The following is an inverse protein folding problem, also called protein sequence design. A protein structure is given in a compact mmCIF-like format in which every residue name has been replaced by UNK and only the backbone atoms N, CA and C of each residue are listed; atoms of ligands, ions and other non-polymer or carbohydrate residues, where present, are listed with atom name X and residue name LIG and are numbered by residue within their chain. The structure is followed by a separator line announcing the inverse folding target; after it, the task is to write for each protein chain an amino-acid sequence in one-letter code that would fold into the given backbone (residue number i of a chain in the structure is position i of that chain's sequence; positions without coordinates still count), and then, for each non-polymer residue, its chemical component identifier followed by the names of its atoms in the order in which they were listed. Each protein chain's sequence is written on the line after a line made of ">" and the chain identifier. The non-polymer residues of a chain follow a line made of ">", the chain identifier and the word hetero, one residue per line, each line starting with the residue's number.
data_IF_084398483652
#
_entry.id   IF_084398483652
#
_cell.length_a   1.000
_cell.length_b   1.000
_cell.length_c   1.000
_cell.angle_alpha   90.00
_cell.angle_beta   90.00
_cell.angle_gamma   90.00
#
_symmetry.space_group_name_H-M   'P 1'
#
loop_
_entity.id
_entity.type
_entity.pdbx_description
1 polymer ?
#
# COMPACT_ATOMS: atom_id res chain seq x y z
N UNK A 1 17.31 -8.84 5.63
CA UNK A 1 17.93 -7.92 4.52
C UNK A 1 16.10 -8.59 3.62
N UNK A 2 16.03 -10.07 3.68
CA UNK A 2 14.55 -10.49 2.79
C UNK A 2 13.27 -9.89 2.79
N UNK A 3 13.10 -8.70 3.95
CA UNK A 3 12.52 -7.92 4.06
C UNK A 3 11.95 -6.87 2.94
N UNK A 4 13.43 -6.11 3.09
CA UNK A 4 13.80 -5.06 2.56
C UNK A 4 13.85 -5.48 1.44
N UNK A 5 14.59 -6.80 0.45
CA UNK A 5 13.98 -7.24 -0.58
C UNK A 5 12.39 -7.37 -1.04
N UNK A 6 11.67 -7.74 -0.79
CA UNK A 6 10.67 -8.31 -0.57
C UNK A 6 9.64 -6.94 -1.09
N UNK A 7 10.23 -5.39 -0.33
CA UNK A 7 9.21 -4.36 -0.05
C UNK A 7 10.11 -3.67 -1.44
N UNK A 8 11.22 -3.72 -1.68
CA UNK A 8 11.36 -3.43 -2.95
C UNK A 8 10.76 -3.96 -4.73
N UNK A 9 10.63 -5.44 -4.40
CA UNK A 9 10.24 -5.96 -5.35
C UNK A 9 9.07 -5.37 -5.55
N UNK A 10 7.99 -5.69 -4.41
CA UNK A 10 6.87 -4.76 -4.48
C UNK A 10 6.69 -3.34 -5.14
N UNK A 11 7.59 -2.36 -4.76
CA UNK A 11 7.66 -0.94 -5.26
C UNK A 11 7.90 -1.17 -6.52
N UNK A 12 9.16 -2.03 -7.12
CA UNK A 12 9.18 -2.23 -8.71
C UNK A 12 8.13 -2.73 -9.55
N UNK A 13 7.15 -3.37 -8.55
CA UNK A 13 5.75 -3.92 -9.18
C UNK A 13 4.69 -2.87 -9.41
N UNK A 14 4.96 -1.68 -8.46
CA UNK A 14 3.39 -0.45 -8.75
C UNK A 14 4.72 0.21 -9.97
N UNK A 15 6.15 0.37 -9.83
CA UNK A 15 6.49 1.14 -10.99
C UNK A 15 6.37 0.36 -12.21
N UNK A 16 6.64 -0.62 -12.03
CA UNK A 16 6.15 -1.71 -13.95
C UNK A 16 4.77 -1.06 -13.99
N UNK A 17 3.48 -1.44 -13.45
CA UNK A 17 2.26 -0.94 -13.61
C UNK A 17 2.32 -0.07 -14.05
N UNK A 18 2.84 1.16 -13.71
CA UNK A 18 2.32 2.36 -13.55
C UNK A 18 1.50 3.12 -12.61
N UNK A 19 1.67 2.65 -11.50
CA UNK A 19 0.57 2.99 -10.29
C UNK A 19 0.56 4.32 -9.66
N UNK A 20 1.88 4.89 -10.02
CA UNK A 20 2.28 5.85 -9.43
C UNK A 20 1.29 7.32 -10.39
N UNK A 21 0.59 7.55 -11.45
CA UNK A 21 0.37 8.44 -12.11
C UNK A 21 -1.52 8.38 -11.99
N UNK A 22 -1.47 7.21 -12.05
CA UNK A 22 -2.78 6.15 -11.49
C UNK A 22 -3.41 6.86 -10.40
N UNK A 23 -2.75 7.02 -9.47
CA UNK A 23 -3.29 7.17 -8.36
C UNK A 23 -3.38 8.43 -8.09
N UNK A 24 -2.55 9.66 -8.50
CA UNK A 24 -2.96 10.90 -8.92
C UNK A 24 -4.20 11.17 -9.46
N UNK A 25 -4.65 10.40 -10.71
CA UNK A 25 -5.60 10.10 -11.34
C UNK A 25 -7.13 9.91 -10.51
N UNK A 26 -6.83 8.86 -9.94
CA UNK A 26 -7.70 8.51 -9.12
C UNK A 26 -8.47 9.21 -7.45
N UNK A 27 -7.30 10.12 -7.60
CA UNK A 27 -7.59 11.07 -6.26
C UNK A 27 -8.03 12.22 -7.00
N UNK A 28 -7.50 13.43 -8.09
CA UNK A 28 -8.29 13.84 -8.66
C UNK A 28 -9.83 13.20 -9.07
N UNK A 29 -10.34 12.37 -9.50
CA UNK A 29 -11.54 12.07 -9.95
C UNK A 29 -12.48 12.08 -9.07
N UNK A 30 -12.11 11.53 -7.55
CA UNK A 30 -12.57 11.26 -6.30
C UNK A 30 -13.01 12.77 -5.93
N UNK A 31 -11.94 13.74 -5.95
CA UNK A 31 -12.38 15.09 -5.84
C UNK A 31 -13.28 15.46 -6.15
N UNK A 32 -13.22 15.18 -7.41
CA UNK A 32 -14.20 15.94 -8.72
C UNK A 32 -15.68 15.17 -9.12
N UNK A 33 -15.85 14.01 -8.28
CA UNK A 33 -17.21 13.49 -7.86
C UNK A 33 -17.44 13.98 -6.59
N UNK A 34 -16.62 14.02 -5.79
CA UNK A 34 -17.44 14.78 -4.65
C UNK A 34 -17.84 16.04 -5.07
N UNK A 35 -17.25 17.00 -5.52
CA UNK A 35 -17.45 18.11 -5.62
C UNK A 35 -18.66 18.28 -6.39
N UNK A 36 -19.13 17.50 -7.23
CA UNK A 36 -20.19 17.36 -8.43
C UNK A 36 -20.65 16.83 -7.23
N UNK A 37 -20.91 16.24 -6.74
CA UNK A 37 -22.22 15.71 -5.12
C UNK A 37 -22.72 17.07 -4.09
N UNK A 38 -21.22 17.45 -4.24
CA UNK A 38 -21.95 18.80 -2.77
C UNK A 38 -22.76 19.95 -4.11
N UNK A 39 -22.24 20.41 -5.10
CA UNK A 39 -22.98 20.79 -6.01
C UNK A 39 -24.44 20.43 -6.26
N UNK A 40 -24.93 18.77 -6.52
CA UNK A 40 -25.86 18.83 -6.69
C UNK A 40 -26.93 18.99 -5.31
N UNK A 41 -26.32 18.34 -4.61
CA UNK A 41 -26.84 18.53 -2.98
C UNK A 41 -27.65 20.52 -2.64
N UNK A 42 -26.36 21.27 -3.07
CA UNK A 42 -27.06 22.36 -2.89
C UNK A 42 -28.15 22.73 -4.15
N UNK A 43 -28.03 22.29 -5.29
CA UNK A 43 -29.38 22.53 -6.41
C UNK A 43 -30.36 22.31 -6.06
N UNK A 44 -30.24 20.80 -5.24
CA UNK A 44 -31.34 20.02 -4.50
C UNK A 44 -32.09 21.08 -3.59
N UNK A 45 -31.12 21.60 -2.48
CA UNK A 45 -31.66 22.19 -1.44
C UNK A 45 -32.35 23.64 -2.04
N UNK A 46 -31.86 24.13 -2.68
CA UNK A 46 -31.72 25.47 -3.67
C UNK A 46 -33.53 25.32 -4.54
N UNK A 47 -33.77 24.25 -5.13
CA UNK A 47 -34.95 24.13 -5.78
C UNK A 47 -35.94 23.69 -4.54
N UNK A 48 -35.97 23.88 -3.25
CA UNK A 48 -36.93 23.15 -2.82
C UNK A 48 -37.37 21.55 -1.99
N UNK A 49 -35.79 20.74 -2.19
CA UNK A 49 -36.17 19.40 -1.75
C UNK A 49 -35.98 19.24 -0.74
N UNK A 50 -36.42 17.94 -0.28
CA UNK A 50 -36.23 18.14 1.58
C UNK A 50 -35.16 17.59 1.58
N UNK A 51 -34.41 18.22 2.70
CA UNK A 51 -33.08 18.23 3.27
C UNK A 51 -32.83 16.99 3.32
N UNK A 52 -33.10 15.68 3.57
CA UNK A 52 -33.14 14.49 3.55
C UNK A 52 -32.33 13.79 2.31
N UNK A 53 -32.97 14.54 0.96
CA UNK A 53 -32.67 14.05 -0.30
C UNK A 53 -31.25 15.15 -0.24
N UNK A 54 -31.36 16.11 -0.30
CA UNK A 54 -29.81 17.10 -0.55
C UNK A 54 -28.45 16.35 0.22
N UNK A 55 -28.68 16.10 1.52
CA UNK A 55 -27.72 15.33 2.60
C UNK A 55 -27.72 13.83 1.54
N UNK A 56 -28.84 13.01 1.10
CA UNK A 56 -28.58 11.68 0.48
C UNK A 56 -28.09 11.40 -0.92
N UNK A 57 -27.82 12.83 -1.63
CA UNK A 57 -27.10 13.10 -2.59
C UNK A 57 -25.18 13.27 -2.74
N UNK A 58 -25.51 14.10 -1.47
CA UNK A 58 -23.87 14.51 -1.16
C UNK A 58 -23.59 12.81 -0.20
N UNK A 59 -24.07 12.50 0.66
CA UNK A 59 -23.45 11.30 1.23
C UNK A 59 -23.19 10.20 0.35
N UNK A 60 -23.78 9.96 -0.72
CA UNK A 60 -23.70 8.92 -1.24
C UNK A 60 -22.96 9.01 -2.37
N UNK A 61 -22.96 10.24 -2.86
CA UNK A 61 -22.15 10.60 -3.98
C UNK A 61 -20.43 10.34 -3.24
N UNK A 62 -20.39 11.04 -2.44
CA UNK A 62 -18.98 11.08 -1.61
C UNK A 62 -18.30 9.43 -1.27
N UNK A 63 -19.48 8.72 -0.99
CA UNK A 63 -19.18 7.46 -0.66
C UNK A 63 -18.84 6.48 -1.45
N UNK A 64 -19.54 6.78 -2.72
CA UNK A 64 -19.27 6.04 -4.05
C UNK A 64 -18.34 6.72 -4.38
N UNK A 65 -17.51 7.55 -4.80
CA UNK A 65 -16.44 8.15 -5.07
C UNK A 65 -15.13 7.49 -4.39
N UNK A 66 -15.32 7.52 -2.91
CA UNK A 66 -14.41 6.98 -1.76
C UNK A 66 -14.08 5.61 -2.22
N UNK A 67 -15.45 4.47 -2.07
CA UNK A 67 -15.42 3.21 -2.47
C UNK A 67 -14.77 2.74 -3.99
N UNK A 68 -15.09 3.55 -5.24
CA UNK A 68 -14.16 3.63 -6.75
C UNK A 68 -12.84 3.69 -6.13
N UNK A 69 -12.45 4.89 -5.70
CA UNK A 69 -11.00 4.77 -5.70
C UNK A 69 -10.03 4.17 -4.37
N UNK A 70 -10.95 3.73 -3.56
CA UNK A 70 -10.46 2.45 -2.53
C UNK A 70 -10.51 0.76 -3.41
N UNK A 71 -11.49 0.59 -4.16
CA UNK A 71 -11.02 -0.10 -4.75
C UNK A 71 -9.94 -0.11 -6.06
N UNK A 72 -9.60 0.38 -6.66
CA UNK A 72 -8.47 1.25 -7.53
C UNK A 72 -7.58 0.69 -6.85
N UNK A 73 -7.01 1.33 -5.84
CA UNK A 73 -5.82 1.09 -4.69
C UNK A 73 -6.05 -0.47 -4.33
N UNK A 74 -6.59 -1.25 -4.40
CA UNK A 74 -6.78 -2.78 -3.57
C UNK A 74 -6.58 -3.19 -4.80
N UNK A 75 -6.58 -2.96 -6.33
CA UNK A 75 -6.54 -3.50 -6.98
C UNK A 75 -4.44 -3.25 -7.59
N UNK A 76 -4.52 -2.22 -7.83
CA UNK A 76 -2.93 -1.93 -7.80
C UNK A 76 -2.14 -2.34 -6.76
N UNK A 77 -2.38 -3.05 -5.56
CA UNK A 77 -1.71 -3.32 -4.63
C UNK A 77 -1.40 -5.15 -5.01
N UNK A 78 -2.81 -5.81 -5.65
CA UNK A 78 -2.88 -7.04 -5.56
C UNK A 78 -1.61 -7.39 -7.45
N UNK A 79 -1.78 -6.63 -8.24
CA UNK A 79 -1.08 -6.31 -9.48
C UNK A 79 0.72 -6.18 -8.43
N UNK A 80 0.66 -5.26 -7.96
CA UNK A 80 2.13 -4.74 -7.67
C UNK A 80 2.47 -6.20 -6.83
N UNK A 81 1.44 -6.81 -6.09
CA UNK A 81 2.07 -8.41 -4.98
C UNK A 81 2.47 -9.11 -6.26
N UNK A 82 1.35 -9.32 -7.32
CA UNK A 82 1.83 -10.19 -8.83
C UNK A 82 3.24 -9.91 -8.55
N UNK A 83 3.58 -8.87 -9.34
CA UNK A 83 4.78 -8.58 -9.91
C UNK A 83 5.75 -8.56 -9.14
N UNK A 84 5.60 -8.37 -7.80
CA UNK A 84 6.63 -8.14 -6.73
C UNK A 84 7.22 -9.72 -6.57
N UNK A 85 6.32 -10.67 -6.40
CA UNK A 85 6.06 -12.07 -6.15
C UNK A 85 7.14 -12.61 -7.04
N UNK A 86 6.84 -12.61 -9.01
CA UNK A 86 7.28 -12.79 -9.92
C UNK A 86 9.03 -12.76 -9.79
N UNK A 87 8.72 -11.17 -9.63
CA UNK A 87 10.51 -10.39 -9.29
C UNK A 87 11.54 -11.28 -8.56
N UNK A 88 10.48 -11.60 -7.18
CA UNK A 88 11.53 -12.32 -5.98
C UNK A 88 11.64 -13.78 -6.57
N UNK A 89 10.97 -14.21 -7.30
CA UNK A 89 11.16 -15.88 -7.90
C UNK A 89 12.09 -16.19 -8.96
N UNK A 90 12.13 -15.24 -9.91
CA UNK A 90 13.22 -15.12 -11.03
C UNK A 90 14.46 -14.86 -10.20
N UNK A 91 14.87 -13.70 -8.98
CA UNK A 91 15.89 -13.91 -8.54
C UNK A 91 16.18 -14.68 -7.82
N UNK A 92 15.48 -15.94 -7.35
CA UNK A 92 15.73 -16.91 -6.47
C UNK A 92 16.26 -16.59 -4.93
N UNK A 93 14.81 -15.52 -4.83
CA UNK A 93 14.73 -14.94 -3.66
C UNK A 93 13.26 -15.45 -2.73
N UNK A 94 13.34 -15.83 -1.61
CA UNK A 94 12.12 -15.92 -0.80
C UNK A 94 11.47 -15.07 -0.81
N UNK A 95 10.21 -15.30 -0.75
CA UNK A 95 8.90 -14.22 -0.41
C UNK A 95 8.86 -14.34 0.81
N UNK A 96 9.19 -14.66 1.60
CA UNK A 96 8.98 -15.42 3.47
C UNK A 96 9.11 -13.51 4.15
N UNK A 97 10.02 -12.82 3.41
CA UNK A 97 10.35 -11.38 3.64
C UNK A 97 9.23 -10.60 3.67
N UNK A 98 8.15 -10.75 2.33
CA UNK A 98 6.82 -9.99 2.06
C UNK A 98 6.27 -10.29 3.21
N UNK A 99 5.95 -11.46 3.13
CA UNK A 99 5.14 -12.29 4.49
C UNK A 99 5.08 -12.32 5.42
N UNK A 100 6.35 -11.71 6.19
CA UNK A 100 6.51 -11.22 7.69
C UNK A 100 6.61 -9.60 7.91
N UNK A 101 6.78 -8.96 6.48
CA UNK A 101 6.33 -7.46 6.97
C UNK A 101 5.21 -7.54 6.47
N UNK A 102 4.27 -7.96 5.69
CA UNK A 102 2.81 -8.46 5.87
C UNK A 102 2.03 -8.33 7.46
N UNK A 103 2.82 -9.74 7.93
CA UNK A 103 2.42 -9.84 9.42
C UNK A 103 2.65 -8.23 10.35
N UNK A 104 3.84 -7.69 10.04
CA UNK A 104 4.03 -6.61 11.21
C UNK A 104 3.31 -5.52 10.58
N UNK A 105 2.54 -5.47 9.39
CA UNK A 105 1.67 -4.58 8.95
C UNK A 105 0.27 -4.63 9.73
N UNK A 106 -0.01 -5.98 9.17
CA UNK A 106 -0.99 -6.10 10.21
C UNK A 106 -1.78 -5.80 11.79
N UNK A 107 -0.69 -6.03 12.43
CA UNK A 107 -0.39 -5.36 13.86
C UNK A 107 -0.82 -3.92 13.71
N UNK A 108 -0.51 -3.38 12.82
CA UNK A 108 -0.68 -1.97 12.92
C UNK A 108 -2.11 -1.59 12.84
N UNK A 109 -2.58 -2.33 12.48
CA UNK A 109 -4.17 -2.42 12.49
C UNK A 109 -4.91 -1.59 13.56
N UNK A 110 -4.28 -2.10 14.55
CA UNK A 110 -5.11 -2.34 15.76
C UNK A 110 -4.67 -0.87 16.55
N UNK A 111 -3.57 -0.09 15.92
CA UNK A 111 -3.25 0.91 16.57
C UNK A 111 -4.08 2.45 16.29
N UNK A 112 -3.93 3.50 16.71
CA UNK A 112 -4.58 4.77 16.35
C UNK A 112 -3.81 5.16 14.68
N UNK A 113 -4.87 5.78 14.21
CA UNK A 113 -4.46 6.06 12.78
C UNK A 113 -3.18 7.13 13.09
N UNK A 114 -2.88 7.80 14.10
CA UNK A 114 -1.65 8.96 13.84
C UNK A 114 -0.57 7.72 14.88
N UNK A 115 -0.98 6.66 14.73
CA UNK A 115 0.49 5.69 14.92
C UNK A 115 0.59 4.98 14.35
N UNK A 116 0.41 4.77 13.25
CA UNK A 116 -0.04 4.00 11.91
C UNK A 116 1.58 4.51 11.27
N UNK A 117 2.22 3.62 10.37
CA UNK A 117 3.69 4.23 9.83
C UNK A 117 2.80 4.62 7.85
N UNK A 118 3.44 5.54 7.55
CA UNK A 118 2.37 6.34 6.41
C UNK A 118 2.72 5.18 5.31
N UNK A 119 3.59 4.26 5.47
CA UNK A 119 3.80 3.30 4.44
C UNK A 119 2.30 2.31 4.15
N UNK A 120 1.90 1.59 5.96
CA UNK A 120 0.49 1.20 6.06
C UNK A 120 -0.81 1.94 5.92
N UNK A 121 -0.42 3.59 5.88
CA UNK A 121 -1.48 3.87 5.46
C UNK A 121 -1.67 3.92 3.73
N UNK A 122 -0.71 4.19 2.99
CA UNK A 122 -0.81 4.36 1.79
C UNK A 122 -0.54 2.66 1.05
N UNK A 123 -0.16 1.74 1.89
CA UNK A 123 -0.41 0.21 1.09
C UNK A 123 -1.09 -0.92 1.89
N UNK A 124 -2.57 -0.46 2.09
CA UNK A 124 -3.32 -0.95 2.97
C UNK A 124 -3.48 -2.23 3.30
N UNK A 125 -3.05 -3.17 4.40
CA UNK A 125 -2.72 -4.59 4.65
C UNK A 125 -4.54 -4.94 4.61
N UNK A 126 -4.49 -6.37 3.56
CA UNK A 126 -5.68 -7.32 3.86
C UNK A 126 -5.31 -8.54 3.99
N UNK A 127 -6.40 -9.33 4.90
CA UNK A 127 -6.19 -10.11 4.90
C UNK A 127 -5.75 -11.31 3.58
N UNK A 128 -6.68 -10.94 2.33
CA UNK A 128 -6.20 -11.19 1.41
C UNK A 128 -4.81 -11.82 0.85
N UNK A 129 -4.17 -10.59 0.87
CA UNK A 129 -2.88 -10.24 0.86
C UNK A 129 -1.50 -10.99 1.07
N UNK A 130 -1.99 -11.03 2.52
CA UNK A 130 -1.54 -12.25 3.43
C UNK A 130 -1.48 -13.69 3.14
N UNK A 131 -2.43 -13.77 2.75
CA UNK A 131 -2.80 -15.48 2.01
C UNK A 131 -1.80 -15.58 0.73
N UNK A 132 -2.00 -14.75 0.29
CA UNK A 132 -1.59 -14.80 -1.16
C UNK A 132 -0.02 -15.02 -0.98
N UNK A 133 0.66 -13.99 -0.32
CA UNK A 133 2.14 -14.37 0.15
C UNK A 133 2.34 -15.65 0.98
N UNK A 134 1.70 -16.54 1.75
CA UNK A 134 1.72 -17.03 2.56
C UNK A 134 1.47 -18.89 1.81
N UNK A 135 0.70 -18.52 0.93
CA UNK A 135 0.74 -19.65 -0.29
C UNK A 135 1.87 -19.61 -1.10
N UNK A 136 2.29 -18.55 -1.73
CA UNK A 136 3.36 -18.20 -2.88
C UNK A 136 4.58 -18.99 -1.75
N UNK A 137 4.94 -18.59 -0.24
CA UNK A 137 5.93 -18.81 0.47
C UNK A 137 5.84 -20.52 0.89
N UNK A 138 4.68 -21.18 0.68
CA UNK A 138 4.59 -22.58 1.01
C UNK A 138 4.70 -23.32 -0.40
N UNK A 139 4.45 -22.75 -1.57
CA UNK A 139 4.59 -23.38 -3.06
C UNK A 139 5.75 -23.17 -3.25
N UNK A 140 6.77 -22.37 -3.06
CA UNK A 140 8.19 -21.85 -3.31
C UNK A 140 9.23 -21.93 -1.93
N UNK A 141 8.87 -22.81 -1.49
CA UNK A 141 9.47 -23.05 -0.13
C UNK A 141 10.85 -23.15 0.07
N UNK A 142 11.58 -22.46 -1.59
CA UNK A 142 13.12 -22.47 -1.45
C UNK A 142 13.77 -21.72 -0.81
N UNK A 143 14.67 -21.98 0.31
CA UNK A 143 15.79 -21.11 1.06
C UNK A 143 16.38 -19.87 0.13
N UNK A 144 15.96 -18.69 0.31
CA UNK A 144 16.66 -17.80 -0.80
C UNK A 144 18.17 -18.61 -0.47
N UNK A 145 18.89 -18.17 -1.83
CA UNK A 145 20.05 -18.30 -2.28
C UNK A 145 20.79 -17.02 -0.97
N UNK A 146 21.95 -17.72 -0.08
CA UNK A 146 22.23 -16.79 0.90
C UNK A 146 23.42 -15.28 -0.11
N UNK A 147 23.00 -13.90 0.55
CA UNK A 147 23.52 -13.38 -0.64
C UNK A 147 24.98 -13.40 -0.57
N UNK A 148 25.51 -12.81 -1.49
CA UNK A 148 27.23 -13.13 -1.43
C UNK A 148 27.53 -12.04 -0.45
N UNK A 149 29.22 -12.03 0.27
CA UNK A 149 29.31 -11.44 0.82
C UNK A 149 29.40 -9.40 1.00
N UNK A 150 29.46 -9.32 -0.90
CA UNK A 150 29.55 -8.30 -1.63
C UNK A 150 27.79 -7.72 -1.22
N UNK A 151 26.81 -8.20 -1.69
CA UNK A 151 25.82 -8.25 -1.96
C UNK A 151 24.95 -8.01 -0.11
N UNK A 152 25.75 -8.28 0.49
CA UNK A 152 25.89 -8.58 2.43
C UNK A 152 25.93 -7.21 2.61
N UNK A 153 27.29 -6.62 2.34
CA UNK A 153 27.93 -5.36 3.05
C UNK A 153 26.97 -4.29 2.14
N UNK A 154 26.74 -4.59 0.93
CA UNK A 154 26.03 -3.61 0.14
C UNK A 154 24.40 -3.21 1.20
N UNK A 155 23.80 -4.21 1.32
CA UNK A 155 22.28 -4.18 2.13
C UNK A 155 22.58 -3.55 3.47
N UNK A 156 24.05 -4.20 4.11
CA UNK A 156 24.06 -3.51 5.66
C UNK A 156 24.35 -1.85 5.91
N UNK A 157 24.61 -1.23 4.30
CA UNK A 157 25.15 -0.09 4.77
C UNK A 157 23.59 0.46 3.73
N UNK A 158 22.57 -0.16 3.07
CA UNK A 158 21.90 0.67 2.72
C UNK A 158 20.91 0.86 4.42
N UNK A 159 20.62 -0.15 5.04
CA UNK A 159 20.15 -0.20 5.99
C UNK A 159 20.30 1.07 6.94
N UNK A 160 21.91 0.84 7.26
CA UNK A 160 22.58 1.48 7.70
C UNK A 160 22.14 3.32 7.54
N UNK A 161 22.50 3.90 6.22
CA UNK A 161 21.70 4.58 5.75
C UNK A 161 20.58 5.18 6.06
N UNK A 162 19.29 4.06 5.65
CA UNK A 162 18.05 4.55 6.24
C UNK A 162 18.04 4.31 7.70
N UNK A 163 18.35 3.87 8.34
CA UNK A 163 18.36 4.42 9.90
C UNK A 163 18.86 5.70 10.13
N UNK A 164 20.12 5.88 9.39
CA UNK A 164 20.83 7.49 9.85
C UNK A 164 19.76 8.26 9.42
N UNK A 165 18.60 8.45 8.33
CA UNK A 165 18.10 9.72 7.46
C UNK A 165 16.67 9.38 8.35
N UNK A 166 15.97 8.48 9.09
CA UNK A 166 14.77 8.05 9.54
C UNK A 166 15.08 8.26 10.92
N UNK A 167 15.66 7.70 11.55
CA UNK A 167 15.45 7.73 13.06
C UNK A 167 16.35 8.90 13.65
N UNK A 168 15.79 9.40 14.83
CA UNK A 168 16.28 10.79 15.45
C UNK A 168 18.01 9.78 16.26
N UNK A 169 18.80 10.97 16.09
CA UNK A 169 20.00 10.93 16.04
C UNK A 169 20.83 9.91 17.79
N UNK A 170 19.84 10.19 18.85
CA UNK A 170 19.60 9.40 20.46
C UNK A 170 19.29 8.14 19.96
N UNK A 171 18.55 7.64 18.86
CA UNK A 171 18.62 5.94 18.92
C UNK A 171 19.57 5.25 18.17
N UNK A 172 20.25 5.72 17.01
CA UNK A 172 21.36 5.11 16.46
C UNK A 172 22.25 5.00 17.41
N UNK A 173 22.78 5.49 18.50
CA UNK A 173 23.96 5.93 19.15
C UNK A 173 23.60 4.39 20.25
N UNK A 174 22.94 3.49 20.08
CA UNK A 174 22.52 2.72 20.99
C UNK A 174 22.67 1.43 20.75
#
# INVERSE_FOLDING_TARGET
>A
PEEILGVIAHELGHLKAGHVPRRDEALRDGRTASTLAAIAALALAAGGAPNDAAVGVMVGGTDQAKRKMLRSFRYDEAVADELGLDYLEKAGISSAGLEQMMRRMAAQRALPESRQSQYYQTHPHSAQRLAVYQDHARQHSQESAPLSAHDSNLMSRLVAKLRAYSEPAHSILR
#
